data_IF_855061037002
#
_entry.id   IF_855061037002
#
_cell.length_a   1.000
_cell.length_b   1.000
_cell.length_c   1.000
_cell.angle_alpha   90.00
_cell.angle_beta   90.00
_cell.angle_gamma   90.00
#
_symmetry.space_group_name_H-M   'P 1'
#
loop_
_entity.id
_entity.type
_entity.pdbx_description
1 polymer ?
#
# COMPACT_ATOMS: atom_id res chain seq x y z
N UNK A 1 7.01 13.87 40.47
CA UNK A 1 5.54 13.76 39.67
C UNK A 1 4.74 14.58 38.21
N UNK A 2 4.46 13.59 37.14
CA UNK A 2 3.68 14.46 35.88
C UNK A 2 4.28 14.68 34.91
N UNK A 3 5.41 13.51 34.42
CA UNK A 3 5.48 13.23 32.91
C UNK A 3 4.78 11.81 31.96
N UNK A 4 3.95 11.26 33.42
CA UNK A 4 3.46 10.15 33.27
C UNK A 4 1.95 9.83 32.38
N UNK A 5 0.96 10.90 32.60
CA UNK A 5 -0.18 11.31 31.63
C UNK A 5 -0.01 11.29 30.25
N UNK A 6 1.00 12.32 29.82
CA UNK A 6 1.16 12.45 28.37
C UNK A 6 1.35 11.49 27.63
N UNK A 7 2.25 10.24 27.75
CA UNK A 7 2.22 9.37 26.92
C UNK A 7 1.35 8.44 26.58
N UNK A 8 0.09 8.30 27.65
CA UNK A 8 -1.08 7.14 27.37
C UNK A 8 -2.41 8.01 26.63
N UNK A 9 -2.16 9.05 26.30
CA UNK A 9 -2.74 10.13 25.39
C UNK A 9 -2.46 10.01 24.04
N UNK A 10 -1.54 9.75 23.10
CA UNK A 10 -0.90 9.12 22.02
C UNK A 10 -1.55 7.96 21.51
N UNK A 11 -1.35 6.80 22.19
CA UNK A 11 -1.46 5.60 21.56
C UNK A 11 -3.54 5.28 21.82
N UNK A 12 -4.03 6.03 22.59
CA UNK A 12 -5.65 5.88 22.30
C UNK A 12 -5.96 6.17 21.14
N UNK A 13 -5.44 7.09 19.88
CA UNK A 13 -5.81 8.02 18.70
C UNK A 13 -6.08 7.30 17.69
N UNK A 14 -4.84 6.14 17.54
CA UNK A 14 -4.34 5.32 16.20
C UNK A 14 -5.77 4.22 15.62
N UNK A 15 -6.43 3.82 16.51
CA UNK A 15 -7.23 2.46 16.45
C UNK A 15 -8.74 2.91 16.12
N UNK A 16 -9.19 3.96 16.20
CA UNK A 16 -10.50 4.58 16.09
C UNK A 16 -11.42 4.82 14.77
N UNK A 17 -10.28 4.91 14.00
CA UNK A 17 -10.19 5.13 12.48
C UNK A 17 -11.15 3.62 11.08
N UNK A 18 -10.77 2.37 11.79
CA UNK A 18 -11.36 1.26 11.13
C UNK A 18 -12.49 0.92 10.59
N UNK A 19 -13.54 1.39 11.27
CA UNK A 19 -14.90 1.34 10.82
C UNK A 19 -16.15 2.23 10.72
N UNK A 20 -16.72 2.92 9.44
CA UNK A 20 -17.63 2.99 9.34
C UNK A 20 -17.45 3.90 7.85
N UNK A 21 -18.09 3.02 7.00
CA UNK A 21 -18.96 2.79 5.31
C UNK A 21 -19.36 1.48 4.99
N UNK A 22 -20.07 0.96 5.47
CA UNK A 22 -21.21 0.17 4.81
C UNK A 22 -22.32 0.36 5.35
N UNK A 23 -23.12 1.12 4.22
CA UNK A 23 -24.65 1.65 4.19
C UNK A 23 -25.29 1.98 2.81
N UNK A 24 -25.81 1.00 2.08
CA UNK A 24 -27.04 1.21 1.05
C UNK A 24 -26.54 2.37 0.40
N UNK A 25 -26.77 2.00 -0.83
CA UNK A 25 -27.56 2.72 -2.45
C UNK A 25 -28.57 2.09 -2.47
N UNK A 26 -29.68 2.91 -2.17
CA UNK A 26 -31.15 2.56 -2.96
C UNK A 26 -31.65 3.59 -3.92
N UNK A 27 -31.54 3.21 -4.72
CA UNK A 27 -32.47 3.25 -6.60
C UNK A 27 -33.67 4.41 -6.17
N UNK A 28 -33.38 5.52 -7.00
CA UNK A 28 -34.74 5.51 -7.60
C UNK A 28 -34.92 6.48 -8.63
N UNK A 29 -35.04 5.82 -9.79
CA UNK A 29 -35.67 6.97 -10.98
C UNK A 29 -37.46 6.69 -10.88
N UNK A 30 -38.21 7.52 -11.55
CA UNK A 30 -38.21 8.06 -12.90
C UNK A 30 -38.73 9.42 -13.01
N UNK A 31 -38.93 9.65 -14.08
CA UNK A 31 -39.79 10.27 -14.30
C UNK A 31 -40.42 11.59 -15.64
N UNK A 32 -40.26 12.13 -16.56
CA UNK A 32 -41.22 13.03 -17.34
C UNK A 32 -40.78 14.43 -17.40
N UNK A 33 -40.83 15.23 -18.18
CA UNK A 33 -41.80 15.76 -19.62
C UNK A 33 -40.84 16.03 -20.35
N UNK A 34 -40.88 16.59 -21.82
CA UNK A 34 -40.38 17.33 -22.54
C UNK A 34 -42.13 18.40 -22.66
N UNK A 35 -41.64 20.22 -23.37
CA UNK A 35 -42.57 20.42 -24.39
C UNK A 35 -41.99 21.29 -25.39
N UNK A 36 -41.95 20.44 -26.54
CA UNK A 36 -41.81 21.61 -27.87
C UNK A 36 -42.22 23.24 -27.50
N UNK A 37 -41.62 23.90 -28.22
CA UNK A 37 -41.72 25.32 -29.00
C UNK A 37 -40.74 25.53 -29.31
N UNK A 38 -41.17 25.62 -30.65
CA UNK A 38 -40.51 25.88 -32.43
C UNK A 38 -40.23 27.94 -32.14
N UNK A 39 -38.79 28.09 -32.53
CA UNK A 39 -39.31 29.65 -33.07
C UNK A 39 -37.78 29.92 -34.24
N UNK A 40 -37.95 30.26 -35.13
CA UNK A 40 -37.18 30.50 -36.44
C UNK A 40 -35.95 31.51 -35.99
N UNK A 41 -35.13 31.13 -37.29
CA UNK A 41 -33.44 31.43 -37.34
C UNK A 41 -33.64 33.14 -37.87
N UNK A 42 -32.58 33.80 -37.40
CA UNK A 42 -32.01 34.49 -38.66
C UNK A 42 -30.49 33.67 -38.77
N UNK A 43 -31.05 33.81 -40.23
CA UNK A 43 -29.42 33.18 -41.06
C UNK A 43 -27.87 34.42 -39.98
N UNK A 44 -26.82 33.73 -39.47
CA UNK A 44 -25.54 34.71 -39.16
C UNK A 44 -23.94 34.32 -39.79
N UNK A 45 -23.24 34.68 -41.12
CA UNK A 45 -22.50 34.58 -41.05
C UNK A 45 -21.77 33.60 -40.36
N UNK A 46 -20.45 32.57 -41.13
CA UNK A 46 -19.83 31.84 -39.92
C UNK A 46 -18.35 32.63 -40.00
N UNK A 47 -18.35 33.11 -38.61
CA UNK A 47 -16.98 33.52 -38.22
C UNK A 47 -15.83 32.67 -38.47
N UNK A 48 -14.94 32.62 -38.49
CA UNK A 48 -13.47 32.23 -39.26
C UNK A 48 -13.44 31.09 -38.18
N UNK A 49 -13.57 29.80 -38.43
CA UNK A 49 -12.88 28.42 -37.68
C UNK A 49 -11.83 29.23 -37.12
N UNK A 50 -11.72 28.79 -35.65
CA UNK A 50 -10.23 29.12 -34.98
C UNK A 50 -10.14 28.08 -35.78
N UNK A 51 -8.96 27.63 -36.00
CA UNK A 51 -7.33 26.88 -36.76
C UNK A 51 -6.93 26.55 -34.99
N UNK A 52 -7.72 24.88 -34.80
CA UNK A 52 -7.05 24.48 -33.35
C UNK A 52 -5.41 24.38 -33.29
N UNK A 53 -5.17 25.34 -32.02
CA UNK A 53 -3.55 24.95 -31.96
C UNK A 53 -2.62 24.19 -32.59
N UNK A 54 -1.82 24.17 -33.43
CA UNK A 54 -1.39 23.58 -33.90
C UNK A 54 -0.52 22.43 -32.57
N UNK A 55 -0.36 21.69 -32.70
CA UNK A 55 0.30 20.81 -31.17
C UNK A 55 2.15 20.24 -32.00
N UNK A 56 2.36 21.01 -32.50
CA UNK A 56 4.09 20.92 -32.30
C UNK A 56 4.25 21.92 -30.89
N UNK A 57 3.82 20.88 -29.86
CA UNK A 57 4.05 21.22 -28.41
C UNK A 57 5.58 20.95 -28.61
N UNK A 58 6.53 21.92 -28.57
CA UNK A 58 7.93 21.61 -27.80
C UNK A 58 8.06 20.70 -26.79
N UNK A 59 7.16 19.91 -26.57
CA UNK A 59 7.19 18.99 -25.20
C UNK A 59 8.67 18.34 -25.56
N UNK A 60 9.28 18.10 -24.09
CA UNK A 60 10.50 17.12 -24.37
C UNK A 60 10.35 15.89 -24.56
N UNK A 61 11.20 14.58 -24.88
CA UNK A 61 11.19 13.47 -24.98
C UNK A 61 10.24 12.90 -23.30
N UNK A 62 10.42 13.50 -22.64
CA UNK A 62 10.47 13.18 -21.34
C UNK A 62 8.77 13.51 -20.99
N UNK A 63 8.60 14.39 -21.17
CA UNK A 63 6.95 14.95 -21.20
C UNK A 63 5.84 13.93 -21.99
N UNK A 64 6.34 13.52 -23.11
CA UNK A 64 6.07 13.17 -23.98
C UNK A 64 5.69 11.02 -23.28
N UNK A 65 6.45 11.30 -22.80
CA UNK A 65 6.74 10.00 -21.96
C UNK A 65 6.04 10.01 -21.05
N UNK A 66 5.97 11.06 -19.83
CA UNK A 66 5.06 11.04 -19.19
C UNK A 66 3.78 10.75 -19.37
N UNK A 67 3.07 11.63 -19.92
CA UNK A 67 1.69 11.51 -21.21
C UNK A 67 1.47 9.98 -21.47
N UNK A 68 2.31 9.29 -21.85
CA UNK A 68 2.08 7.89 -22.36
C UNK A 68 1.72 7.42 -21.17
N UNK A 69 2.23 7.17 -19.80
CA UNK A 69 2.95 6.80 -18.78
C UNK A 69 1.45 6.82 -18.44
N UNK A 70 0.48 8.17 -18.42
CA UNK A 70 -0.66 8.33 -17.61
C UNK A 70 -2.08 7.50 -18.95
N UNK A 71 -1.60 7.80 -19.56
CA UNK A 71 -2.49 6.81 -20.85
C UNK A 71 -1.94 5.20 -21.02
N UNK A 72 -1.34 4.73 -20.03
CA UNK A 72 -0.89 3.28 -19.72
C UNK A 72 -0.49 2.70 -21.10
N UNK A 73 0.30 3.47 -21.87
CA UNK A 73 0.73 3.67 -23.06
C UNK A 73 2.62 2.78 -22.88
N UNK A 74 3.01 2.30 -22.13
CA UNK A 74 3.83 1.70 -21.30
C UNK A 74 5.04 1.70 -22.34
N UNK A 75 5.14 0.54 -23.33
CA UNK A 75 5.98 0.45 -24.43
C UNK A 75 6.28 1.91 -24.84
N UNK A 76 5.71 2.52 -25.31
CA UNK A 76 5.69 3.64 -25.91
C UNK A 76 6.38 4.74 -25.24
N UNK A 77 5.92 5.06 -23.66
CA UNK A 77 6.87 5.21 -22.89
C UNK A 77 8.08 5.48 -22.68
N UNK A 78 8.80 4.10 -22.42
CA UNK A 78 9.61 3.37 -22.80
C UNK A 78 10.90 3.91 -23.46
N UNK A 79 10.16 4.25 -25.17
CA UNK A 79 11.08 4.35 -26.11
C UNK A 79 11.23 5.55 -26.38
N UNK A 80 10.29 6.56 -25.84
CA UNK A 80 10.59 8.40 -25.64
C UNK A 80 11.63 8.42 -24.46
N UNK A 81 11.23 7.54 -23.10
CA UNK A 81 12.38 7.98 -21.99
C UNK A 81 13.91 7.63 -22.42
N UNK A 82 13.79 6.36 -23.74
CA UNK A 82 15.34 6.53 -24.47
C UNK A 82 15.70 7.44 -24.75
N UNK A 83 15.08 8.04 -25.48
CA UNK A 83 15.33 9.37 -25.88
C UNK A 83 15.40 10.84 -25.31
N UNK A 84 15.27 10.71 -23.55
CA UNK A 84 15.46 11.50 -23.19
C UNK A 84 17.18 11.77 -22.82
N UNK A 85 17.73 12.55 -22.13
CA UNK A 85 19.43 12.99 -21.55
C UNK A 85 19.35 11.43 -20.78
N UNK A 86 20.32 10.74 -20.64
CA UNK A 86 20.24 9.43 -19.52
C UNK A 86 21.19 9.97 -18.43
N UNK A 87 21.32 11.10 -18.13
CA UNK A 87 22.12 11.77 -16.96
C UNK A 87 21.21 11.55 -15.85
N UNK A 88 19.57 11.59 -16.01
CA UNK A 88 19.05 11.85 -14.84
C UNK A 88 18.83 10.41 -14.10
N UNK A 89 18.54 10.17 -13.29
CA UNK A 89 17.97 9.22 -12.30
C UNK A 89 16.44 9.23 -12.23
N UNK A 90 15.96 10.83 -12.43
CA UNK A 90 14.29 10.63 -12.71
C UNK A 90 13.96 10.01 -13.61
N UNK A 91 14.72 10.33 -14.54
CA UNK A 91 14.32 9.32 -16.00
C UNK A 91 14.51 7.77 -16.11
N UNK A 92 15.44 7.16 -15.36
CA UNK A 92 15.93 5.93 -15.25
C UNK A 92 15.01 5.29 -14.08
N UNK A 93 14.48 6.03 -13.49
CA UNK A 93 13.59 5.54 -12.52
C UNK A 93 12.34 5.36 -13.14
N UNK A 94 11.55 6.74 -13.76
CA UNK A 94 10.39 6.36 -14.30
C UNK A 94 10.61 5.25 -15.82
N UNK A 95 11.74 4.68 -16.30
CA UNK A 95 11.41 3.64 -17.51
C UNK A 95 11.85 2.61 -16.19
N UNK A 96 12.17 2.36 -15.40
CA UNK A 96 12.09 1.36 -14.25
C UNK A 96 10.56 1.19 -13.56
N UNK A 97 9.60 1.97 -13.38
CA UNK A 97 8.47 2.18 -13.18
C UNK A 97 7.41 1.49 -14.46
N UNK A 98 7.29 2.33 -15.56
CA UNK A 98 6.92 1.39 -16.81
C UNK A 98 7.27 0.21 -17.44
N UNK A 99 9.08 -0.34 -17.23
CA UNK A 99 8.97 -1.70 -16.88
C UNK A 99 8.22 -2.55 -15.81
N UNK A 100 8.36 -1.78 -14.70
CA UNK A 100 7.63 -2.74 -13.87
C UNK A 100 6.16 -3.17 -13.91
N UNK A 101 5.41 -1.93 -14.53
CA UNK A 101 3.91 -1.94 -14.89
C UNK A 101 3.74 -3.22 -15.90
N UNK A 102 4.79 -3.44 -16.88
CA UNK A 102 4.90 -4.40 -17.89
C UNK A 102 5.39 -5.51 -17.54
N UNK A 103 5.27 -6.24 -15.93
CA UNK A 103 6.20 -7.52 -15.05
C UNK A 103 7.67 -7.75 -16.26
N UNK A 104 8.33 -6.93 -16.46
CA UNK A 104 9.51 -6.87 -16.80
C UNK A 104 10.62 -6.42 -15.74
N UNK A 105 10.26 -7.58 -15.00
CA UNK A 105 11.38 -7.40 -13.90
C UNK A 105 12.76 -6.82 -13.49
N UNK A 106 13.43 -7.78 -14.48
CA UNK A 106 14.81 -7.55 -14.64
C UNK A 106 15.01 -6.14 -15.71
N UNK A 107 14.16 -6.21 -16.39
CA UNK A 107 14.55 -4.51 -17.05
C UNK A 107 14.34 -3.25 -15.90
N UNK A 108 13.23 -3.25 -14.94
CA UNK A 108 13.05 -2.46 -14.05
C UNK A 108 14.05 -2.55 -12.79
N UNK A 109 14.62 -3.47 -12.58
CA UNK A 109 15.80 -3.76 -11.44
C UNK A 109 17.17 -2.98 -12.16
N UNK A 110 17.39 -3.52 -13.55
CA UNK A 110 18.58 -2.84 -14.21
C UNK A 110 18.16 -1.03 -14.10
N UNK A 111 16.90 -0.50 -14.50
CA UNK A 111 16.60 0.87 -14.40
C UNK A 111 17.27 1.67 -13.19
N UNK A 112 16.58 0.85 -12.29
CA UNK A 112 16.55 1.69 -11.15
C UNK A 112 17.97 1.31 -10.33
N UNK A 113 18.55 0.30 -10.80
CA UNK A 113 20.47 0.45 -10.39
C UNK A 113 21.08 1.77 -11.00
N UNK A 114 20.61 1.43 -12.16
CA UNK A 114 20.95 2.82 -13.00
C UNK A 114 20.74 4.45 -12.23
N UNK A 115 19.55 4.35 -11.96
CA UNK A 115 19.11 5.63 -11.43
C UNK A 115 20.04 5.45 -9.93
N UNK A 116 20.41 4.59 -9.27
CA UNK A 116 20.79 4.85 -7.86
C UNK A 116 22.61 4.87 -8.41
N UNK A 117 23.01 4.58 -9.17
CA UNK A 117 24.26 4.86 -9.96
C UNK A 117 24.31 6.52 -9.81
N UNK A 118 23.55 7.17 -10.50
CA UNK A 118 23.25 8.56 -10.50
C UNK A 118 23.13 9.14 -9.30
N UNK A 119 21.99 8.57 -8.42
CA UNK A 119 21.79 9.52 -7.00
C UNK A 119 21.56 7.96 -5.92
N UNK A 120 22.75 8.20 -5.30
CA UNK A 120 22.68 7.03 -4.36
C UNK A 120 22.04 6.91 -3.43
N UNK A 121 21.60 8.47 -2.86
CA UNK A 121 20.26 8.19 -1.62
C UNK A 121 19.07 8.85 -1.96
N UNK A 122 18.79 7.74 -3.63
CA UNK A 122 17.09 8.15 -3.71
C UNK A 122 16.31 7.38 -2.84
N UNK A 123 15.56 7.46 -2.04
CA UNK A 123 15.06 6.65 -1.52
C UNK A 123 14.05 6.21 -1.89
N UNK A 124 13.28 6.90 -2.84
CA UNK A 124 12.24 6.54 -3.90
C UNK A 124 12.31 5.10 -4.37
N UNK A 125 13.93 5.68 -5.45
CA UNK A 125 14.31 4.58 -6.04
C UNK A 125 14.67 3.62 -5.39
N UNK A 126 15.16 2.95 -4.28
CA UNK A 126 15.82 1.88 -3.46
C UNK A 126 14.22 1.04 -3.21
N UNK A 127 13.16 1.90 -2.65
CA UNK A 127 11.93 1.55 -2.63
C UNK A 127 11.47 0.36 -3.52
N UNK A 128 11.24 1.42 -4.50
CA UNK A 128 10.80 0.70 -5.54
C UNK A 128 11.83 -0.50 -6.21
N UNK A 129 13.01 -0.65 -5.90
CA UNK A 129 13.68 -1.89 -6.38
C UNK A 129 13.63 -2.65 -5.45
N UNK A 130 13.15 -2.51 -4.34
CA UNK A 130 12.51 -3.61 -3.37
C UNK A 130 11.20 -4.12 -3.42
N UNK A 131 10.77 -3.20 -4.19
CA UNK A 131 9.43 -3.37 -4.72
C UNK A 131 9.15 -5.10 -5.70
N UNK A 132 10.73 -4.51 -7.04
CA UNK A 132 10.96 -5.41 -7.73
C UNK A 132 11.08 -6.52 -7.15
N UNK A 133 11.94 -6.75 -6.30
CA UNK A 133 13.09 -8.06 -5.55
C UNK A 133 11.81 -8.77 -4.87
N UNK A 134 10.80 -7.91 -3.90
CA UNK A 134 9.88 -9.12 -3.76
C UNK A 134 8.99 -9.56 -4.85
N UNK A 135 8.73 -9.16 -5.96
CA UNK A 135 7.96 -9.56 -7.39
C UNK A 135 9.06 -10.89 -7.43
N UNK A 136 10.00 -10.62 -7.87
CA UNK A 136 11.44 -11.57 -7.92
C UNK A 136 11.43 -13.05 -6.83
N UNK A 137 10.90 -12.27 -5.50
CA UNK A 137 10.88 -13.46 -4.30
C UNK A 137 12.19 -13.46 -3.85
N UNK A 138 13.04 -12.45 -4.19
CA UNK A 138 14.72 -12.23 -3.93
C UNK A 138 13.93 -11.73 -2.44
N UNK A 139 13.95 -12.19 -1.26
CA UNK A 139 13.11 -11.01 -0.21
C UNK A 139 14.42 -10.68 0.43
N UNK A 140 15.36 -11.30 0.77
CA UNK A 140 16.70 -10.67 1.06
C UNK A 140 17.36 -9.56 0.07
N UNK A 141 17.06 -9.17 -1.03
CA UNK A 141 17.79 -8.50 -1.18
C UNK A 141 16.37 -7.33 -1.07
N UNK A 142 15.48 -7.15 -1.26
CA UNK A 142 14.02 -6.61 -0.59
C UNK A 142 14.38 -5.95 0.53
N UNK A 143 14.67 -6.41 1.61
CA UNK A 143 14.81 -6.05 2.92
C UNK A 143 16.36 -5.42 3.04
N UNK A 144 17.43 -5.68 1.83
CA UNK A 144 18.66 -4.38 1.92
C UNK A 144 18.47 -3.39 1.70
N UNK A 145 17.58 -3.50 0.24
CA UNK A 145 17.13 -2.29 -0.36
C UNK A 145 16.03 -1.35 0.50
N UNK A 146 15.25 -2.06 1.39
CA UNK A 146 14.03 -1.01 1.93
C UNK A 146 14.95 -0.50 3.35
N UNK A 147 15.93 -1.14 3.69
CA UNK A 147 16.51 -0.90 4.70
C UNK A 147 17.63 0.56 4.39
N UNK A 148 17.95 0.34 3.40
CA UNK A 148 18.86 1.67 2.42
C UNK A 148 18.14 2.25 2.46
N UNK A 149 16.74 2.50 1.85
CA UNK A 149 15.66 3.66 2.28
C UNK A 149 15.42 4.36 3.29
N UNK A 150 15.06 3.44 4.65
CA UNK A 150 14.82 4.34 5.97
C UNK A 150 16.36 4.76 6.19
N UNK A 151 17.62 4.42 5.70
CA UNK A 151 18.50 5.23 6.54
C UNK A 151 18.34 6.44 5.79
N UNK A 152 17.92 6.82 4.44
CA UNK A 152 17.79 7.98 3.95
C UNK A 152 16.68 8.88 4.13
N UNK A 153 14.96 7.99 4.51
CA UNK A 153 14.02 8.67 5.37
C UNK A 153 13.20 7.50 6.05
N UNK A 154 14.01 7.71 7.75
CA UNK A 154 13.47 6.96 8.42
C UNK A 154 11.93 7.01 8.77
N UNK A 155 11.02 7.86 8.32
CA UNK A 155 9.70 7.97 8.88
C UNK A 155 9.05 7.48 7.54
N UNK A 156 9.66 6.79 6.67
CA UNK A 156 8.41 6.18 5.47
C UNK A 156 7.49 5.46 6.11
N UNK A 157 6.47 5.82 6.22
CA UNK A 157 5.41 4.87 6.67
C UNK A 157 5.47 3.58 5.04
N UNK A 158 5.64 4.34 3.61
CA UNK A 158 5.07 2.87 2.73
C UNK A 158 6.48 2.38 2.88
N UNK A 159 7.49 2.60 2.45
CA UNK A 159 9.03 2.11 3.02
C UNK A 159 8.53 0.75 4.42
N UNK A 160 8.40 1.24 5.71
CA UNK A 160 7.66 0.39 6.60
C UNK A 160 7.14 -0.97 6.52
N UNK A 161 5.81 -0.32 5.45
CA UNK A 161 4.97 -1.07 4.70
C UNK A 161 5.60 -2.33 4.09
N UNK A 162 6.29 -2.13 3.00
CA UNK A 162 6.79 -2.59 2.29
C UNK A 162 8.15 -3.45 2.68
N UNK A 163 8.57 -3.47 3.96
CA UNK A 163 9.59 -3.91 4.46
C UNK A 163 9.05 -4.94 5.54
N UNK A 164 7.66 -4.69 6.19
CA UNK A 164 6.70 -5.20 6.57
C UNK A 164 6.75 -6.65 5.84
N UNK A 165 5.91 -6.20 4.56
CA UNK A 165 5.32 -7.22 3.59
C UNK A 165 6.43 -8.56 3.35
N UNK A 166 8.03 -7.65 2.74
CA UNK A 166 9.24 -8.72 2.79
C UNK A 166 9.67 -9.43 3.93
N UNK A 167 9.60 -9.01 5.01
CA UNK A 167 9.77 -9.91 6.16
C UNK A 167 8.64 -10.75 6.54
N UNK A 168 7.36 -10.83 6.27
CA UNK A 168 6.57 -12.02 6.47
C UNK A 168 6.11 -12.59 5.21
N UNK A 169 7.03 -12.50 3.80
CA UNK A 169 7.06 -13.43 3.24
C UNK A 169 8.26 -14.03 3.62
N UNK A 170 9.11 -13.48 4.33
CA UNK A 170 10.70 -14.57 4.82
C UNK A 170 10.34 -15.48 5.90
N UNK A 171 8.83 -15.08 6.44
CA UNK A 171 8.42 -16.12 7.70
C UNK A 171 9.42 -15.52 8.80
N UNK A 172 9.16 -14.38 8.90
CA UNK A 172 10.05 -13.05 9.78
C UNK A 172 8.95 -12.55 10.24
N UNK A 173 8.28 -13.06 11.22
CA UNK A 173 6.90 -12.52 11.40
C UNK A 173 6.70 -11.67 12.27
N UNK A 174 7.52 -11.30 13.69
CA UNK A 174 7.37 -10.49 14.50
C UNK A 174 8.17 -9.24 14.13
N UNK A 175 9.22 -9.39 13.31
CA UNK A 175 9.81 -8.19 12.54
C UNK A 175 9.38 -7.66 11.74
N UNK A 176 8.49 -8.20 10.92
CA UNK A 176 7.48 -7.90 9.67
C UNK A 176 6.04 -6.83 10.86
N UNK A 177 6.05 -7.27 11.39
CA UNK A 177 4.95 -6.86 12.39
C UNK A 177 5.75 -5.75 12.80
N UNK A 178 6.81 -5.91 13.36
CA UNK A 178 7.14 -4.34 13.70
C UNK A 178 7.40 -2.80 13.03
N UNK A 179 7.80 -3.18 12.22
CA UNK A 179 7.64 -2.90 10.80
C UNK A 179 5.79 -2.09 10.52
N UNK A 180 5.08 -3.40 10.10
CA UNK A 180 3.52 -2.87 10.02
C UNK A 180 3.63 -1.76 11.16
N UNK A 181 3.90 -1.60 12.50
CA UNK A 181 3.36 -0.88 13.74
C UNK A 181 3.72 0.73 13.01
N UNK A 182 5.00 0.95 12.65
CA UNK A 182 5.96 1.85 12.50
C UNK A 182 5.10 2.55 11.03
N UNK A 183 4.65 1.44 10.35
CA UNK A 183 4.29 1.96 9.04
C UNK A 183 2.93 2.77 9.80
N UNK A 184 1.68 2.04 10.31
CA UNK A 184 0.55 2.82 10.89
C UNK A 184 1.15 3.60 11.73
N UNK A 185 2.09 4.08 12.34
CA UNK A 185 2.12 4.99 13.45
C UNK A 185 2.72 6.40 12.68
N UNK A 186 3.29 6.02 11.45
CA UNK A 186 3.23 7.22 10.81
C UNK A 186 2.43 7.95 9.72
N UNK A 187 1.65 7.26 9.28
CA UNK A 187 0.00 6.83 8.65
C UNK A 187 -0.91 5.82 8.95
N UNK A 188 -2.05 6.33 9.92
CA UNK A 188 -2.82 5.38 9.88
C UNK A 188 -3.72 4.82 8.49
N UNK A 189 -3.73 5.18 7.88
CA UNK A 189 -4.78 4.54 6.67
C UNK A 189 -3.77 3.79 5.72
N UNK A 190 -2.83 4.11 5.55
CA UNK A 190 -1.51 3.26 4.61
C UNK A 190 -1.88 1.81 3.90
N UNK A 191 -2.51 0.79 5.12
CA UNK A 191 -3.20 -0.09 4.14
C UNK A 191 -4.58 0.28 3.51
N UNK A 192 -5.19 1.00 3.82
CA UNK A 192 -6.46 1.62 3.29
C UNK A 192 -6.21 1.92 1.46
N UNK A 193 -5.46 3.06 1.74
CA UNK A 193 -4.64 3.45 0.20
C UNK A 193 -4.29 2.20 -0.13
N UNK A 194 -5.56 2.60 -1.21
CA UNK A 194 -5.04 1.75 -2.82
C UNK A 194 -3.91 2.46 -3.56
N UNK A 195 -2.49 2.37 -2.89
CA UNK A 195 -1.71 3.16 -3.99
C UNK A 195 -1.53 2.46 -5.27
N UNK A 196 -1.65 3.54 -6.30
CA UNK A 196 -1.69 2.92 -7.63
C UNK A 196 -0.04 2.43 -8.06
N UNK A 197 1.09 2.72 -7.21
CA UNK A 197 2.05 2.23 -7.08
C UNK A 197 1.89 0.80 -7.11
N UNK A 198 2.51 0.22 -8.57
CA UNK A 198 2.77 -1.04 -8.54
C UNK A 198 2.42 -2.07 -7.00
N UNK A 199 1.57 -3.05 -6.92
CA UNK A 199 0.67 -3.60 -6.05
C UNK A 199 1.65 -4.78 -5.12
N UNK A 200 2.91 -4.09 -4.26
CA UNK A 200 2.73 -5.77 -3.67
C UNK A 200 1.45 -6.09 -2.86
N UNK A 201 1.52 -7.27 -3.53
CA UNK A 201 -0.03 -8.24 -3.36
C UNK A 201 0.23 -8.45 -1.59
N UNK A 202 -0.48 -8.34 -1.21
CA UNK A 202 -0.90 -8.75 0.57
C UNK A 202 -0.52 -10.25 0.10
N UNK A 203 -0.01 -10.84 1.71
CA UNK A 203 0.36 -11.63 2.35
C UNK A 203 -0.02 -12.81 1.57
N UNK A 204 -0.21 -13.55 0.31
CA UNK A 204 -1.20 -14.24 -0.26
C UNK A 204 -1.12 -15.78 0.02
N UNK A 205 -0.05 -16.57 1.29
CA UNK A 205 -0.70 -17.61 2.06
C UNK A 205 -1.48 -17.76 3.61
N UNK A 206 -2.25 -18.34 3.48
CA UNK A 206 -3.60 -19.01 4.28
C UNK A 206 -2.14 -18.45 5.40
N UNK A 207 -1.44 -19.09 5.97
CA UNK A 207 -0.41 -18.85 7.52
C UNK A 207 0.39 -17.24 7.42
N UNK A 208 0.30 -17.06 6.23
CA UNK A 208 0.89 -15.42 6.54
C UNK A 208 -0.35 -14.39 6.72
N UNK A 209 -1.15 -14.88 6.62
CA UNK A 209 -2.92 -14.23 6.83
C UNK A 209 -3.20 -14.52 8.32
N UNK A 210 -2.76 -15.92 8.49
CA UNK A 210 -2.83 -16.14 10.28
C UNK A 210 -1.97 -15.49 11.50
N UNK A 211 -0.73 -15.40 10.33
CA UNK A 211 0.71 -14.34 11.23
C UNK A 211 -0.29 -13.22 11.46
N UNK A 212 -0.39 -12.26 9.97
CA UNK A 212 -0.93 -11.59 10.57
C UNK A 212 -1.66 -10.91 11.34
N UNK A 213 -2.98 -11.91 11.21
CA UNK A 213 -3.84 -11.35 12.80
C UNK A 213 -3.73 -12.11 13.59
N UNK A 214 -2.63 -12.80 14.33
CA UNK A 214 -1.99 -13.29 15.41
C UNK A 214 -1.19 -11.72 15.90
N UNK A 215 -0.40 -11.18 15.10
CA UNK A 215 -0.22 -9.85 15.72
C UNK A 215 -0.74 -8.97 15.56
N UNK A 216 -2.12 -8.69 15.12
CA UNK A 216 -3.06 -7.61 14.91
C UNK A 216 -3.72 -7.55 16.40
N UNK A 217 -3.79 -9.20 16.69
CA UNK A 217 -4.67 -9.38 18.08
C UNK A 217 -3.89 -8.97 19.16
N UNK A 218 -2.27 -9.22 19.33
CA UNK A 218 -1.44 -8.48 20.08
C UNK A 218 -1.58 -6.41 20.04
N UNK A 219 -1.43 -6.44 19.16
CA UNK A 219 -2.19 -4.53 19.14
C UNK A 219 -2.88 -4.16 19.42
N UNK A 220 -4.13 -4.68 19.61
CA UNK A 220 -5.87 -4.91 19.78
C UNK A 220 -5.28 -5.01 21.16
N UNK A 221 -4.70 -5.94 21.89
CA UNK A 221 -4.50 -6.10 23.19
C UNK A 221 -3.99 -5.10 24.15
N UNK A 222 -3.07 -4.33 23.60
CA UNK A 222 -1.90 -3.09 23.72
C UNK A 222 -2.75 -2.22 23.45
N UNK A 223 -3.98 -2.19 23.35
CA UNK A 223 -4.49 -0.82 22.54
C UNK A 223 -6.11 -1.21 23.55
N UNK A 224 -6.10 -1.69 24.21
CA UNK A 224 -7.38 -2.09 25.10
C UNK A 224 -8.12 -2.65 24.27
N UNK A 225 -8.48 -3.02 23.18
CA UNK A 225 -9.54 -3.77 22.41
C UNK A 225 -9.75 -4.99 22.49
N UNK A 226 -10.31 -5.24 23.58
CA UNK A 226 -10.21 -7.11 23.67
C UNK A 226 -11.47 -7.79 22.96
N UNK A 227 -12.62 -7.20 22.29
CA UNK A 227 -13.19 -7.95 21.19
C UNK A 227 -12.55 -7.96 19.76
N UNK A 228 -12.06 -7.19 19.81
CA UNK A 228 -11.04 -7.43 18.35
C UNK A 228 -9.78 -8.23 18.28
N UNK A 229 -9.57 -7.95 19.90
CA UNK A 229 -8.23 -9.08 19.84
C UNK A 229 -9.07 -10.74 19.40
N UNK A 230 -9.80 -10.82 20.65
CA UNK A 230 -10.01 -12.46 20.24
C UNK A 230 -10.55 -12.45 18.97
N UNK A 231 -11.15 -11.46 18.29
CA UNK A 231 -11.67 -12.02 17.02
C UNK A 231 -10.31 -11.68 16.13
N UNK A 232 -9.11 -11.42 16.02
CA UNK A 232 -8.05 -11.59 15.55
C UNK A 232 -7.51 -12.87 15.67
N UNK A 233 -7.97 -13.80 16.64
CA UNK A 233 -7.09 -14.45 17.40
C UNK A 233 -8.09 -15.76 17.04
N UNK A 234 -9.41 -15.85 16.86
CA UNK A 234 -9.97 -16.90 15.96
C UNK A 234 -9.12 -16.73 14.52
N UNK A 235 -8.86 -15.92 14.16
CA UNK A 235 -8.63 -16.05 12.55
C UNK A 235 -7.45 -16.14 12.33
N UNK A 236 -6.35 -16.31 12.97
CA UNK A 236 -5.18 -16.77 13.46
C UNK A 236 -5.16 -18.38 13.56
N UNK A 237 -6.27 -18.59 14.33
CA UNK A 237 -6.55 -20.13 14.69
C UNK A 237 -7.26 -20.75 13.46
N UNK A 238 -8.10 -20.25 12.90
CA UNK A 238 -8.70 -20.97 11.48
C UNK A 238 -7.66 -20.99 10.61
N UNK A 239 -6.74 -20.21 10.33
CA UNK A 239 -5.50 -20.32 9.16
C UNK A 239 -4.78 -20.95 9.82
N UNK A 240 -4.44 -21.68 11.23
CA UNK A 240 -3.85 -22.65 11.44
C UNK A 240 -2.63 -22.10 11.88
N UNK A 241 -2.12 -20.47 12.00
CA UNK A 241 -0.59 -20.24 11.91
C UNK A 241 -0.48 -20.42 13.65
N UNK A 242 -1.41 -20.43 14.41
CA UNK A 242 -1.22 -20.54 16.24
C UNK A 242 -2.05 -22.05 16.72
N UNK A 243 -1.77 -22.25 18.05
CA UNK A 243 -3.04 -23.33 18.53
C UNK A 243 -3.26 -22.36 19.75
N UNK A 244 -4.50 -22.92 20.18
CA UNK A 244 -5.24 -22.41 21.34
C UNK A 244 -4.25 -22.55 22.50
N UNK A 245 -3.45 -23.49 22.65
CA UNK A 245 -2.51 -23.92 23.59
C UNK A 245 -1.21 -22.64 23.65
N UNK A 246 -1.03 -22.01 22.76
CA UNK A 246 0.45 -21.33 22.43
C UNK A 246 -0.66 -20.07 22.91
N UNK A 247 -1.50 -19.44 22.04
CA UNK A 247 -1.90 -18.34 22.46
C UNK A 247 -2.69 -18.44 24.33
N UNK A 248 -2.90 -19.20 24.99
CA UNK A 248 -3.34 -19.66 26.48
C UNK A 248 -1.83 -18.85 26.81
N UNK A 249 -0.76 -19.59 26.58
CA UNK A 249 0.74 -19.65 27.24
C UNK A 249 1.00 -18.12 27.09
N UNK A 250 0.77 -17.28 26.25
CA UNK A 250 1.58 -16.17 25.36
C UNK A 250 1.39 -14.88 26.23
N UNK A 251 2.13 -14.31 27.08
CA UNK A 251 1.66 -13.35 28.46
C UNK A 251 1.47 -12.29 26.94
N UNK A 252 1.28 -11.69 26.42
CA UNK A 252 0.95 -10.77 25.32
C UNK A 252 -0.57 -10.54 25.83
N UNK A 253 -0.84 -12.24 25.92
CA UNK A 253 -2.30 -12.17 26.03
C UNK A 253 -3.14 -12.30 27.19
N UNK A 254 -2.22 -12.21 28.65
CA UNK A 254 -2.31 -12.54 29.61
C UNK A 254 -3.64 -11.51 30.36
N UNK A 255 -3.70 -10.21 29.57
CA UNK A 255 -4.99 -9.69 29.72
C UNK A 255 -6.30 -9.75 29.69
N UNK A 256 -5.97 -10.79 28.49
CA UNK A 256 -7.73 -11.41 28.43
C UNK A 256 -8.16 -13.07 29.04
N UNK A 257 -6.84 -13.58 29.98
CA UNK A 257 -7.44 -14.83 30.51
C UNK A 257 -8.40 -14.50 31.13
N UNK A 258 -8.92 -13.44 31.90
CA UNK A 258 -10.40 -13.62 32.55
C UNK A 258 -11.33 -12.93 32.10
N UNK A 259 -11.18 -13.08 31.13
CA UNK A 259 -12.27 -12.73 29.95
C UNK A 259 -13.01 -14.15 29.28
N UNK A 260 -14.36 -14.14 29.75
CA UNK A 260 -15.13 -14.97 29.23
C UNK A 260 -15.33 -15.35 28.32
N UNK A 261 -15.13 -14.65 26.77
CA UNK A 261 -15.33 -14.50 25.58
C UNK A 261 -14.21 -15.42 24.97
N UNK A 262 -12.89 -15.12 25.42
CA UNK A 262 -11.47 -15.43 25.57
C UNK A 262 -11.45 -16.88 25.76
N UNK A 263 -12.03 -17.53 27.07
CA UNK A 263 -11.81 -18.62 27.19
C UNK A 263 -12.80 -19.52 26.88
N UNK A 264 -14.14 -19.32 26.06
CA UNK A 264 -14.93 -19.68 25.26
C UNK A 264 -14.04 -19.80 24.15
N UNK A 265 -13.55 -19.26 23.06
CA UNK A 265 -12.75 -19.21 21.75
C UNK A 265 -11.71 -20.32 22.34
N UNK A 266 -10.66 -20.31 23.44
CA UNK A 266 -10.23 -21.60 23.36
C UNK A 266 -10.57 -22.69 23.96
N UNK A 267 -11.74 -23.04 24.46
CA UNK A 267 -12.58 -24.21 24.88
C UNK A 267 -13.04 -24.64 23.32
N UNK A 268 -14.03 -24.32 22.46
CA UNK A 268 -14.14 -24.30 21.30
C UNK A 268 -13.60 -25.35 20.36
N UNK A 269 -12.22 -24.72 20.49
CA UNK A 269 -11.16 -25.27 19.67
C UNK A 269 -10.18 -26.35 19.81
N UNK A 270 -10.82 -26.89 21.44
CA UNK A 270 -10.32 -28.12 21.72
C UNK A 270 -10.70 -29.01 21.34
N UNK A 271 -12.21 -29.17 20.92
CA UNK A 271 -12.96 -30.20 21.20
C UNK A 271 -13.38 -30.42 19.57
N UNK A 272 -12.37 -29.98 19.18
CA UNK A 272 -12.07 -29.97 17.32
C UNK A 272 -10.66 -31.15 16.74
#
# INVERSE_FOLDING_TARGET
MNTDHKQRSLAALVVTAFFLAVATATAQSPGQTAPTANQTAPANTPAPAATPPNPQSNATPEQIADSLMAHQRYQAAIEKYKSAPHNSSEVWNKMGVAYQLMFNLDEAARCYLQALKLEPKNAIVMNNLGTVYVSLKQYSKAEKAYRKALKVDPKSALVHKNLGTALLAEHKYKKGWQEYQLALAGDPDIFQRSTNTVRVENPASVQDRGAMNYYMAKGCVRAGQTDRAIEYLRMAINEGFVTPKKIALDQEFAALRDVPAFQQMLAAQRAQ
#
